data_IF_160824794728
#
_entry.id   IF_160824794728
#
_cell.length_a   1.000
_cell.length_b   1.000
_cell.length_c   1.000
_cell.angle_alpha   90.00
_cell.angle_beta   90.00
_cell.angle_gamma   90.00
#
_symmetry.space_group_name_H-M   'P 1'
#
loop_
_entity.id
_entity.type
_entity.pdbx_description
1 polymer ?
#
# COMPACT_ATOMS: atom_id res chain seq x y z
N UNK A 1 -4.67 15.82 -14.94
CA UNK A 1 -5.03 15.78 -13.56
C UNK A 1 -4.69 16.86 -12.38
N UNK A 2 -5.18 17.72 -12.89
CA UNK A 2 -5.14 19.65 -11.99
C UNK A 2 -6.85 19.95 -11.54
N UNK A 3 -7.44 19.59 -12.27
CA UNK A 3 -8.78 19.85 -11.48
C UNK A 3 -9.47 19.32 -10.14
N UNK A 4 -9.31 19.62 -9.23
CA UNK A 4 -9.50 18.88 -8.18
C UNK A 4 -11.08 19.93 -7.74
N UNK A 5 -11.70 20.45 -8.77
CA UNK A 5 -13.32 21.11 -8.46
C UNK A 5 -13.94 20.04 -8.51
N UNK A 6 -13.91 18.81 -9.23
CA UNK A 6 -14.94 17.42 -8.92
C UNK A 6 -15.45 17.21 -8.16
N UNK A 7 -14.06 17.22 -7.11
CA UNK A 7 -14.73 16.76 -5.97
C UNK A 7 -15.72 17.39 -4.65
N UNK A 8 -15.81 19.00 -5.37
CA UNK A 8 -16.81 19.62 -4.45
C UNK A 8 -18.37 19.44 -5.92
N UNK A 9 -18.82 18.14 -6.19
CA UNK A 9 -19.52 18.49 -6.92
C UNK A 9 -20.19 17.27 -6.25
N UNK A 10 -21.72 17.18 -5.74
CA UNK A 10 -22.70 16.61 -4.74
C UNK A 10 -22.38 14.89 -5.40
N UNK A 11 -21.98 14.11 -4.54
CA UNK A 11 -21.74 12.78 -4.59
C UNK A 11 -20.69 12.08 -5.20
N UNK A 12 -19.79 13.42 -5.68
CA UNK A 12 -18.23 12.86 -6.06
C UNK A 12 -17.30 11.99 -5.48
N UNK A 13 -17.31 12.50 -4.24
CA UNK A 13 -16.24 11.64 -3.18
C UNK A 13 -16.95 10.28 -2.64
N UNK A 14 -18.48 10.31 -2.71
CA UNK A 14 -18.98 8.79 -2.88
C UNK A 14 -18.80 7.88 -3.81
N UNK A 15 -19.06 8.49 -5.20
CA UNK A 15 -18.55 7.43 -6.27
C UNK A 15 -16.84 7.31 -6.25
N UNK A 16 -16.26 8.20 -5.85
CA UNK A 16 -14.75 7.97 -5.71
C UNK A 16 -14.18 6.72 -4.72
N UNK A 17 -14.96 6.76 -3.46
CA UNK A 17 -14.46 5.51 -2.64
C UNK A 17 -15.69 4.34 -3.35
N UNK A 18 -16.96 4.28 -4.20
CA UNK A 18 -17.03 3.23 -4.40
C UNK A 18 -16.41 2.38 -5.69
N UNK A 19 -16.00 2.99 -6.10
CA UNK A 19 -14.73 3.07 -7.49
C UNK A 19 -13.77 2.00 -6.55
N UNK A 20 -13.16 3.16 -5.83
CA UNK A 20 -11.81 2.62 -5.03
C UNK A 20 -12.09 0.61 -3.90
N UNK A 21 -13.06 0.72 -3.43
CA UNK A 21 -13.75 -0.68 -2.95
C UNK A 21 -14.22 -1.90 -3.95
N UNK A 22 -14.70 -1.19 -5.15
CA UNK A 22 -15.17 -2.23 -5.91
C UNK A 22 -14.42 -2.13 -7.09
N UNK A 23 -13.43 -1.47 -7.52
CA UNK A 23 -12.62 -2.05 -8.00
C UNK A 23 -11.01 -3.15 -8.47
N UNK A 24 -10.75 -3.94 -8.99
CA UNK A 24 -9.63 -4.42 -8.17
C UNK A 24 -8.55 -4.17 -8.93
N UNK A 25 -7.49 -4.36 -8.00
CA UNK A 25 -6.12 -3.50 -7.70
C UNK A 25 -5.39 -4.73 -9.11
N UNK A 26 -4.78 -3.93 -9.64
CA UNK A 26 -4.01 -3.93 -10.79
C UNK A 26 -2.76 -5.28 -10.03
N UNK A 27 -2.26 -6.35 -11.13
CA UNK A 27 -1.30 -7.04 -10.87
C UNK A 27 -0.06 -6.10 -10.74
N UNK A 28 0.38 -6.25 -9.39
CA UNK A 28 1.86 -5.28 -9.60
C UNK A 28 2.78 -5.81 -10.50
N UNK A 29 3.34 -4.97 -11.30
CA UNK A 29 5.05 -4.83 -11.83
C UNK A 29 5.50 -4.02 -11.75
N UNK A 30 6.27 -3.61 -12.62
CA UNK A 30 7.57 -2.65 -13.01
C UNK A 30 7.06 -1.80 -13.86
N UNK A 31 5.75 -1.49 -14.04
CA UNK A 31 5.17 -0.44 -15.15
C UNK A 31 4.04 1.02 -13.89
N UNK A 32 4.41 2.22 -14.54
CA UNK A 32 3.96 2.83 -13.92
C UNK A 32 3.10 3.61 -14.80
N UNK A 33 1.75 4.27 -14.29
CA UNK A 33 0.97 5.13 -15.39
C UNK A 33 1.77 6.40 -15.37
N UNK A 34 1.39 6.48 -17.38
CA UNK A 34 1.64 7.64 -17.82
C UNK A 34 1.35 8.86 -17.00
N UNK A 35 0.50 8.79 -16.59
CA UNK A 35 -0.30 10.20 -15.72
C UNK A 35 1.18 10.60 -14.71
N UNK A 36 2.06 9.36 -14.05
CA UNK A 36 2.88 9.49 -13.03
C UNK A 36 4.23 9.71 -13.77
N UNK A 37 4.52 9.73 -14.78
CA UNK A 37 5.74 9.14 -15.36
C UNK A 37 6.31 10.82 -16.42
N UNK A 38 4.98 10.85 -16.95
CA UNK A 38 4.65 12.35 -18.04
C UNK A 38 4.06 13.76 -17.57
N UNK A 39 2.94 13.29 -16.45
CA UNK A 39 2.00 13.82 -16.62
C UNK A 39 2.14 14.99 -15.17
N UNK A 40 2.95 14.10 -14.37
CA UNK A 40 3.23 14.94 -12.60
C UNK A 40 3.43 16.39 -12.45
N UNK A 41 2.35 16.83 -12.10
CA UNK A 41 2.61 18.27 -11.56
C UNK A 41 2.65 18.98 -12.92
N UNK A 42 2.31 18.20 -14.32
CA UNK A 42 2.22 18.83 -15.21
C UNK A 42 1.39 20.18 -15.22
N UNK A 43 2.19 21.37 -15.85
CA UNK A 43 1.39 22.98 -16.00
C UNK A 43 0.77 23.21 -17.35
N UNK A 44 0.23 23.97 -17.72
CA UNK A 44 0.07 23.61 -19.26
C UNK A 44 0.63 24.85 -20.29
N UNK A 45 2.01 25.29 -19.29
CA UNK A 45 2.66 26.19 -20.40
C UNK A 45 3.85 24.86 -20.39
N UNK A 46 3.87 23.79 -19.92
CA UNK A 46 4.96 22.34 -20.11
C UNK A 46 4.26 21.46 -21.40
N UNK A 47 5.13 20.79 -21.95
CA UNK A 47 4.46 19.82 -22.62
C UNK A 47 5.01 18.44 -22.32
N UNK A 48 5.31 17.94 -21.01
CA UNK A 48 5.29 17.10 -20.09
C UNK A 48 5.47 17.42 -18.72
N UNK A 49 4.91 16.79 -17.74
CA UNK A 49 5.43 16.72 -16.45
C UNK A 49 6.73 16.36 -15.82
N UNK A 50 6.52 15.56 -14.67
CA UNK A 50 7.99 15.26 -13.58
C UNK A 50 7.42 13.61 -14.10
N UNK A 51 8.60 12.82 -13.71
CA UNK A 51 8.60 11.34 -13.82
C UNK A 51 8.84 11.07 -12.03
N UNK A 52 7.77 10.62 -11.20
CA UNK A 52 7.83 10.09 -9.88
C UNK A 52 9.25 8.82 -10.02
N UNK A 53 8.54 7.74 -10.70
CA UNK A 53 9.78 6.74 -10.25
C UNK A 53 11.21 7.51 -10.81
N UNK A 54 11.34 8.22 -11.51
CA UNK A 54 13.14 8.85 -11.20
C UNK A 54 13.40 9.78 -10.33
N UNK A 55 11.91 10.27 -9.96
CA UNK A 55 12.42 11.04 -8.63
C UNK A 55 12.41 10.24 -7.27
N UNK A 56 11.30 9.34 -7.17
CA UNK A 56 12.11 8.19 -6.28
C UNK A 56 13.36 7.24 -6.21
N UNK A 57 13.78 7.11 -7.53
CA UNK A 57 15.57 6.73 -7.82
C UNK A 57 16.70 8.30 -6.92
N UNK A 58 16.31 9.12 -7.86
CA UNK A 58 17.14 9.96 -7.41
C UNK A 58 16.84 10.51 -5.90
N UNK A 59 15.84 10.51 -5.48
CA UNK A 59 15.71 10.89 -3.56
C UNK A 59 16.31 9.74 -2.73
N UNK A 60 16.03 8.13 -2.98
CA UNK A 60 17.31 7.27 -2.60
C UNK A 60 18.35 7.57 -2.63
N UNK A 61 19.15 7.76 -4.00
CA UNK A 61 20.57 8.14 -3.93
C UNK A 61 20.91 9.71 -3.04
N UNK A 62 19.82 10.72 -3.01
CA UNK A 62 20.06 11.91 -2.66
C UNK A 62 20.47 11.56 -1.17
N UNK A 63 19.62 10.72 -0.31
CA UNK A 63 19.39 10.39 1.06
C UNK A 63 20.71 9.23 1.28
N UNK A 64 21.14 8.85 0.41
CA UNK A 64 22.37 7.73 1.09
C UNK A 64 21.61 6.37 1.34
N UNK A 65 20.36 6.08 0.82
CA UNK A 65 20.01 4.87 1.02
C UNK A 65 20.96 3.40 0.08
N UNK A 66 21.36 2.71 1.08
CA UNK A 66 21.99 1.37 0.28
C UNK A 66 21.09 0.91 -0.61
N UNK A 67 22.34 0.13 -2.32
CA UNK A 67 21.56 -0.85 -3.07
C UNK A 67 20.98 -1.86 -2.02
N UNK A 68 19.59 -2.02 -3.58
CA UNK A 68 18.88 -3.55 -3.11
C UNK A 68 19.68 -4.61 -2.60
N UNK A 69 20.88 -5.13 -3.20
CA UNK A 69 21.54 -6.43 -2.96
C UNK A 69 21.55 -6.66 -1.19
N UNK A 70 22.23 -5.35 -0.60
CA UNK A 70 22.53 -5.19 0.77
C UNK A 70 21.26 -4.61 1.34
N UNK A 71 20.36 -4.10 1.34
CA UNK A 71 19.32 -4.64 1.79
C UNK A 71 18.37 -5.90 2.33
N UNK A 72 18.81 -6.82 1.04
CA UNK A 72 18.54 -7.79 1.00
C UNK A 72 19.08 -8.53 2.67
N UNK A 73 20.40 -8.26 2.34
CA UNK A 73 21.01 -8.88 3.30
C UNK A 73 21.00 -8.44 5.00
N UNK A 74 20.82 -6.91 5.02
CA UNK A 74 20.07 -6.60 6.46
C UNK A 74 18.57 -7.19 6.77
N UNK A 75 18.46 -7.79 5.73
CA UNK A 75 16.86 -8.53 6.41
C UNK A 75 17.04 -9.79 6.38
N UNK A 76 18.25 -10.26 6.38
CA UNK A 76 18.45 -12.05 6.43
C UNK A 76 18.31 -12.59 5.36
N UNK A 77 18.18 -11.85 4.07
CA UNK A 77 18.15 -12.34 2.70
C UNK A 77 18.98 -13.24 1.93
N UNK A 78 19.32 -13.92 1.07
CA UNK A 78 20.37 -14.33 0.18
C UNK A 78 20.85 -13.30 -0.75
N UNK A 79 22.06 -12.51 -0.38
CA UNK A 79 22.72 -11.90 -1.03
C UNK A 79 22.77 -12.31 -3.04
N UNK A 80 23.16 -11.86 -3.73
CA UNK A 80 23.02 -12.20 -5.02
C UNK A 80 24.53 -11.68 -5.40
N UNK A 81 25.75 -12.87 -6.17
CA UNK A 81 26.56 -12.48 -6.54
C UNK A 81 26.01 -12.49 -8.22
N UNK A 82 25.36 -13.12 -8.93
CA UNK A 82 25.39 -12.99 -10.72
C UNK A 82 23.86 -12.88 -10.62
N UNK A 83 23.91 -11.89 -12.08
CA UNK A 83 22.61 -12.15 -12.64
C UNK A 83 21.55 -12.71 -12.94
N UNK A 84 21.83 -13.97 -12.97
CA UNK A 84 21.05 -15.65 -13.04
C UNK A 84 20.47 -15.72 -12.09
N UNK A 85 20.77 -15.43 -10.89
CA UNK A 85 20.69 -15.84 -9.25
C UNK A 85 19.25 -14.69 -9.30
N UNK A 86 19.17 -13.22 -9.65
CA UNK A 86 18.07 -12.55 -9.85
C UNK A 86 16.79 -13.40 -10.27
N UNK A 87 16.87 -14.12 -10.86
CA UNK A 87 15.50 -14.94 -11.46
C UNK A 87 14.50 -15.48 -10.75
N UNK A 88 15.35 -15.86 -9.61
CA UNK A 88 14.84 -16.91 -8.61
C UNK A 88 13.25 -15.72 -7.58
N UNK A 89 13.84 -14.37 -7.75
CA UNK A 89 12.96 -14.01 -6.71
C UNK A 89 12.41 -12.74 -7.75
N UNK A 90 12.50 -12.54 -9.02
CA UNK A 90 12.29 -11.61 -10.26
C UNK A 90 11.96 -12.42 -11.77
N UNK A 91 11.42 -11.66 -12.46
CA UNK A 91 10.75 -12.35 -13.47
C UNK A 91 12.00 -11.88 -14.95
N UNK A 92 12.68 -13.21 -15.48
CA UNK A 92 13.41 -13.37 -15.90
C UNK A 92 13.72 -11.75 -17.29
N UNK A 93 12.62 -11.32 -17.87
CA UNK A 93 12.32 -9.89 -18.59
C UNK A 93 13.08 -8.64 -18.35
N UNK A 94 12.49 -9.01 -16.34
CA UNK A 94 12.83 -7.82 -15.61
C UNK A 94 14.00 -7.74 -15.40
N UNK A 95 14.84 -9.06 -15.10
CA UNK A 95 16.34 -9.35 -14.60
C UNK A 95 16.87 -8.77 -15.61
N UNK A 96 16.64 -9.10 -17.18
CA UNK A 96 17.47 -8.61 -18.23
C UNK A 96 17.38 -7.50 -18.77
N UNK A 97 15.93 -6.92 -17.98
CA UNK A 97 16.59 -5.19 -18.25
C UNK A 97 17.56 -4.67 -17.18
N UNK A 98 17.24 -5.04 -15.95
CA UNK A 98 18.27 -4.24 -14.95
C UNK A 98 19.56 -4.54 -15.54
N UNK A 99 20.21 -5.90 -16.07
CA UNK A 99 21.65 -5.71 -16.61
C UNK A 99 21.74 -5.10 -17.91
N UNK A 100 21.44 -4.31 -18.14
CA UNK A 100 20.76 -3.47 -19.31
C UNK A 100 20.79 -2.24 -19.30
N UNK A 101 20.74 -2.18 -17.97
CA UNK A 101 20.67 -0.35 -17.29
C UNK A 101 21.89 -0.36 -16.18
N UNK A 102 21.97 -1.13 -15.46
CA UNK A 102 23.50 -1.36 -14.25
C UNK A 102 24.39 -2.12 -14.64
N UNK A 103 25.44 -1.30 -14.36
CA UNK A 103 26.75 -2.21 -14.38
C UNK A 103 26.73 -3.55 -13.66
N UNK A 104 26.34 -3.31 -12.55
CA UNK A 104 27.05 -4.18 -11.51
C UNK A 104 25.35 -4.44 -10.59
N UNK A 105 24.83 -5.42 -10.44
CA UNK A 105 23.67 -5.84 -9.50
C UNK A 105 23.97 -5.35 -7.89
N UNK A 106 24.58 -4.74 -7.66
CA UNK A 106 25.07 -4.02 -6.31
C UNK A 106 24.94 -2.31 -6.51
N UNK A 107 24.69 -2.33 -8.04
CA UNK A 107 24.34 -0.55 -7.96
C UNK A 107 22.68 -0.93 -8.36
N UNK A 108 21.68 -1.94 -7.99
CA UNK A 108 20.51 -1.80 -8.13
C UNK A 108 20.17 -0.56 -7.08
N UNK A 109 19.33 0.61 -7.28
CA UNK A 109 18.89 1.05 -5.87
C UNK A 109 17.48 -0.23 -5.80
N UNK A 110 17.30 0.32 -4.28
CA UNK A 110 16.34 -0.35 -3.15
C UNK A 110 15.41 -0.54 -3.86
N UNK A 111 14.55 1.19 -4.09
CA UNK A 111 13.26 1.38 -4.95
C UNK A 111 13.41 0.42 -6.17
N UNK A 112 14.05 0.17 -7.12
CA UNK A 112 13.84 -0.66 -8.85
C UNK A 112 13.76 -2.17 -7.87
N UNK A 113 15.06 -2.21 -7.40
CA UNK A 113 14.78 -3.64 -6.90
C UNK A 113 13.71 -4.44 -6.28
N UNK A 114 13.59 -3.57 -5.17
CA UNK A 114 12.57 -3.92 -4.26
C UNK A 114 11.12 -4.05 -5.30
N UNK A 115 11.03 -3.24 -6.25
CA UNK A 115 9.59 -3.02 -7.11
C UNK A 115 9.70 -4.41 -7.77
N UNK A 116 10.43 -4.50 -8.31
CA UNK A 116 11.21 -5.66 -9.21
C UNK A 116 10.79 -7.18 -8.49
N UNK A 117 11.08 -7.45 -7.50
CA UNK A 117 10.44 -8.57 -6.70
C UNK A 117 9.34 -9.22 -6.86
N UNK A 118 9.54 -10.72 -6.88
CA UNK A 118 7.95 -11.41 -6.77
C UNK A 118 7.30 -11.30 -5.34
N UNK A 119 5.93 -11.15 -5.40
CA UNK A 119 5.46 -11.05 -4.15
C UNK A 119 5.56 -11.64 -3.37
N UNK A 120 5.15 -11.69 -1.90
CA UNK A 120 5.87 -12.79 -1.11
C UNK A 120 4.04 -13.26 -0.99
N UNK A 121 3.96 -14.79 -0.05
CA UNK A 121 2.42 -15.41 -0.46
C UNK A 121 1.85 -14.52 0.38
N UNK A 122 0.45 -13.91 -0.20
CA UNK A 122 -0.35 -13.19 0.19
C UNK A 122 -0.46 -12.05 0.40
N UNK A 123 0.86 -11.57 0.11
CA UNK A 123 1.46 -9.92 -0.02
C UNK A 123 1.29 -9.43 -1.65
N UNK A 124 1.63 -7.89 -1.20
CA UNK A 124 1.58 -7.42 -2.87
C UNK A 124 2.65 -6.62 -3.25
N UNK A 125 3.68 -6.88 -1.85
CA UNK A 125 5.19 -6.64 -1.90
C UNK A 125 6.23 -7.33 -2.07
N UNK A 126 7.52 -7.47 -2.49
CA UNK A 126 8.23 -8.87 -2.00
C UNK A 126 9.03 -8.81 -1.13
N UNK A 127 9.62 -10.00 -0.90
CA UNK A 127 10.87 -10.11 0.50
C UNK A 127 11.31 -8.68 1.28
N UNK A 128 12.11 -8.11 0.16
CA UNK A 128 13.21 -7.04 1.02
C UNK A 128 11.53 -6.08 1.78
N UNK A 129 11.19 -5.28 0.55
CA UNK A 129 9.98 -4.87 1.18
C UNK A 129 9.24 -5.07 2.44
N UNK A 130 8.81 -6.31 2.41
CA UNK A 130 7.62 -6.58 3.54
C UNK A 130 8.50 -6.84 4.74
N UNK A 131 10.06 -6.93 4.72
CA UNK A 131 10.64 -6.99 5.46
C UNK A 131 11.16 -5.10 6.00
N UNK A 132 11.05 -4.43 5.07
CA UNK A 132 11.20 -3.19 5.56
C UNK A 132 10.14 -2.42 6.30
N UNK A 133 9.15 -2.46 5.82
CA UNK A 133 7.86 -2.38 6.27
C UNK A 133 7.39 -2.70 7.23
N UNK A 134 7.67 -3.93 7.70
CA UNK A 134 7.35 -4.85 8.79
C UNK A 134 8.07 -4.32 9.74
N UNK A 135 9.88 -4.30 9.68
CA UNK A 135 10.37 -3.54 10.54
C UNK A 135 9.92 -1.95 10.87
N UNK A 136 9.49 -1.42 10.56
CA UNK A 136 8.86 0.34 10.51
C UNK A 136 8.07 0.01 11.33
N UNK A 137 6.79 -0.81 10.75
CA UNK A 137 5.35 -0.70 11.55
C UNK A 137 5.90 -1.62 13.16
N UNK A 138 6.58 -2.44 13.86
CA UNK A 138 7.45 -2.85 14.51
C UNK A 138 8.05 -1.80 15.21
N UNK A 139 8.64 -0.83 14.58
CA UNK A 139 9.38 0.22 15.30
C UNK A 139 8.52 1.33 16.05
N UNK A 140 7.69 1.76 15.06
CA UNK A 140 6.30 2.63 15.20
C UNK A 140 5.39 2.42 16.43
N UNK A 141 5.12 0.87 16.29
CA UNK A 141 4.08 0.32 17.91
C UNK A 141 4.82 0.51 18.88
N UNK A 142 6.55 -0.40 18.92
CA UNK A 142 7.36 -0.31 20.20
C UNK A 142 7.58 1.17 20.44
N UNK A 143 8.36 2.13 19.72
CA UNK A 143 8.55 3.31 19.72
C UNK A 143 7.30 4.24 20.50
N UNK A 144 5.99 3.91 19.90
CA UNK A 144 5.28 5.10 20.85
C UNK A 144 4.49 5.17 21.78
N UNK A 145 5.27 6.08 22.88
CA UNK A 145 4.84 5.35 24.32
C UNK A 145 3.22 5.40 24.76
N UNK A 146 2.32 6.26 23.66
CA UNK A 146 0.99 6.52 23.53
C UNK A 146 0.11 5.47 22.58
N UNK A 147 1.10 4.21 22.21
CA UNK A 147 0.60 3.50 21.02
C UNK A 147 -1.05 2.48 21.91
N UNK A 148 -2.04 2.50 21.22
CA UNK A 148 -3.55 2.25 22.11
C UNK A 148 -3.15 1.11 23.06
N UNK A 149 -2.89 -0.02 22.79
CA UNK A 149 -2.93 -0.87 23.29
C UNK A 149 -2.09 -1.00 24.50
N UNK A 150 -0.95 0.60 24.78
CA UNK A 150 -0.63 0.47 26.33
C UNK A 150 -0.98 0.99 27.31
N UNK A 151 -0.66 0.03 28.19
CA UNK A 151 -1.77 0.18 29.42
C UNK A 151 -1.02 0.81 30.60
N UNK A 152 0.53 1.42 29.98
CA UNK A 152 1.16 1.76 31.44
C UNK A 152 1.34 3.77 31.74
N UNK A 153 0.57 4.23 31.03
CA UNK A 153 0.69 6.06 31.41
C UNK A 153 -1.18 6.12 31.80
N UNK A 154 -1.23 7.47 32.36
CA UNK A 154 -2.52 7.98 32.81
C UNK A 154 -3.70 8.53 31.70
N UNK A 155 -2.80 8.46 30.24
CA UNK A 155 -3.74 8.69 29.42
C UNK A 155 -4.39 7.00 28.86
N UNK A 156 -4.02 6.31 29.33
CA UNK A 156 -4.33 4.44 28.87
C UNK A 156 -5.87 4.46 28.66
N UNK A 157 -6.00 3.97 27.87
CA UNK A 157 -7.79 3.06 27.37
C UNK A 157 -7.87 1.66 28.47
N UNK A 158 -8.95 1.70 28.92
CA UNK A 158 -9.40 1.20 29.53
C UNK A 158 -9.81 -0.78 29.00
N UNK A 159 -10.08 -1.49 29.43
CA UNK A 159 -10.00 -2.71 28.56
C UNK A 159 -11.07 -2.81 28.20
N UNK A 160 -12.33 -2.24 28.36
CA UNK A 160 -13.78 -1.95 27.78
C UNK A 160 -13.59 -0.89 26.67
N UNK A 161 -12.92 0.32 26.60
CA UNK A 161 -12.61 0.98 25.86
C UNK A 161 -11.95 0.53 24.90
N UNK A 162 -10.98 -0.62 24.77
CA UNK A 162 -9.69 -0.84 24.17
C UNK A 162 -11.25 -2.31 23.22
N UNK A 163 -11.88 -2.90 23.77
CA UNK A 163 -12.73 -3.55 23.43
C UNK A 163 -13.50 -2.78 22.22
N UNK A 164 -14.43 -2.04 22.52
CA UNK A 164 -15.02 -0.82 21.83
C UNK A 164 -14.05 -0.36 20.64
N UNK A 165 -13.03 -0.23 20.54
CA UNK A 165 -11.95 0.62 19.29
C UNK A 165 -11.92 -0.53 18.47
N UNK A 166 -11.50 -1.44 19.23
CA UNK A 166 -11.76 -2.91 18.04
C UNK A 166 -12.38 -3.35 17.27
N UNK A 167 -13.42 -2.79 17.41
CA UNK A 167 -14.90 -3.33 16.85
C UNK A 167 -14.96 -1.92 15.56
N UNK A 168 -14.34 -1.19 15.65
CA UNK A 168 -14.57 -0.17 14.44
C UNK A 168 -14.01 -0.69 13.40
N UNK A 169 -14.65 -0.67 12.04
CA UNK A 169 -13.86 -0.82 10.52
C UNK A 169 -14.17 0.36 9.71
N UNK A 170 -12.92 0.31 8.92
CA UNK A 170 -13.41 1.45 7.76
C UNK A 170 -14.69 1.01 7.15
N UNK A 171 -15.29 -0.21 6.86
CA UNK A 171 -16.43 0.24 6.48
C UNK A 171 -17.37 0.59 6.91
N UNK A 172 -17.21 0.45 8.48
CA UNK A 172 -18.48 1.58 9.06
C UNK A 172 -17.96 2.71 9.27
N UNK A 173 -17.25 3.24 9.02
CA UNK A 173 -16.30 4.38 9.15
C UNK A 173 -16.63 5.09 7.73
N UNK A 174 -16.68 4.32 6.78
CA UNK A 174 -17.49 4.95 5.83
C UNK A 174 -18.81 5.19 5.51
N UNK A 175 -19.46 4.21 6.05
CA UNK A 175 -21.17 4.05 5.93
C UNK A 175 -21.89 5.49 6.50
N UNK A 176 -20.52 5.84 7.85
CA UNK A 176 -21.52 6.70 9.08
C UNK A 176 -20.92 8.28 8.37
N UNK A 177 -19.81 8.36 7.14
CA UNK A 177 -19.51 9.77 6.78
C UNK A 177 -20.19 9.97 5.13
N UNK A 178 -20.75 8.57 4.74
CA UNK A 178 -21.18 8.67 2.92
C UNK A 178 -22.30 9.15 3.34
N UNK A 179 -23.10 10.25 2.37
CA UNK A 179 -24.77 10.06 2.47
C UNK A 179 -24.91 9.12 1.50
N UNK A 180 -24.40 8.94 -0.24
CA UNK A 180 -24.93 8.11 -1.33
C UNK A 180 -24.62 6.77 -1.21
N UNK A 181 -23.77 6.31 -0.02
CA UNK A 181 -23.26 4.58 0.41
C UNK A 181 -24.65 3.88 0.76
N UNK A 182 -25.03 3.36 0.11
CA UNK A 182 -25.61 2.09 0.59
C UNK A 182 -25.56 1.09 1.31
N UNK A 183 -24.84 0.53 0.68
CA UNK A 183 -23.83 -1.54 0.67
C UNK A 183 -22.63 -1.11 0.58
N UNK A 184 -21.60 -1.87 1.87
CA UNK A 184 -20.39 -1.87 1.70
C UNK A 184 -20.28 -3.37 2.21
N UNK A 185 -19.04 -4.11 1.56
CA UNK A 185 -18.03 -5.48 2.55
C UNK A 185 -17.56 -4.99 3.52
N UNK A 186 -17.68 -5.90 4.81
CA UNK A 186 -16.95 -5.82 6.14
C UNK A 186 -15.40 -5.51 6.00
N UNK A 187 -14.74 -6.06 4.70
CA UNK A 187 -14.03 -6.20 4.47
C UNK A 187 -13.14 -5.29 3.27
N UNK A 188 -13.29 -4.14 3.67
CA UNK A 188 -13.36 -2.66 2.80
C UNK A 188 -12.38 -3.11 1.43
N UNK A 189 -11.22 -3.52 1.68
CA UNK A 189 -9.90 -3.57 0.65
C UNK A 189 -9.87 -4.98 -0.11
N UNK A 190 -10.98 -6.10 0.61
CA UNK A 190 -11.31 -7.16 -0.29
C UNK A 190 -12.48 -7.18 -1.18
N UNK A 191 -12.08 -7.60 -2.29
CA UNK A 191 -13.22 -7.74 -3.28
C UNK A 191 -14.23 -8.61 -2.55
N UNK A 192 -15.76 -7.62 -2.84
CA UNK A 192 -17.03 -8.46 -2.36
C UNK A 192 -17.27 -9.59 -3.19
N UNK A 193 -17.71 -10.72 -2.00
CA UNK A 193 -18.07 -11.94 -2.66
C UNK A 193 -19.59 -12.53 -1.67
N UNK A 194 -19.84 -13.74 -2.07
CA UNK A 194 -20.96 -14.39 -1.88
C UNK A 194 -21.23 -14.91 -0.77
N UNK A 195 -19.94 -14.94 -0.16
CA UNK A 195 -19.86 -15.95 1.18
C UNK A 195 -19.41 -15.11 2.46
N UNK A 196 -17.88 -14.69 2.10
CA UNK A 196 -17.24 -14.51 3.55
C UNK A 196 -17.38 -12.74 3.23
N UNK A 197 -17.06 -12.06 2.00
CA UNK A 197 -17.04 -10.77 2.32
C UNK A 197 -18.65 -9.89 1.27
N UNK A 198 -19.92 -10.15 1.71
CA UNK A 198 -21.17 -10.16 1.11
C UNK A 198 -21.15 -8.55 1.51
N UNK A 199 -21.37 -7.81 0.69
CA UNK A 199 -21.97 -6.07 0.81
C UNK A 199 -23.26 -6.06 1.61
N UNK A 200 -23.09 -5.51 2.57
CA UNK A 200 -24.45 -5.47 4.08
C UNK A 200 -24.98 -3.61 3.67
N UNK A 201 -25.97 -3.76 4.38
CA UNK A 201 -26.70 -1.95 4.23
C UNK A 201 -25.61 -1.35 5.47
N UNK A 202 -25.34 -0.34 4.96
CA UNK A 202 -25.11 0.79 6.01
C UNK A 202 -25.97 0.92 6.91
N UNK A 203 -27.18 1.22 6.59
CA UNK A 203 -28.14 1.98 7.77
C UNK A 203 -29.24 0.94 7.81
N UNK A 204 -30.09 0.59 8.98
CA UNK A 204 -31.45 -0.10 8.98
C UNK A 204 -31.04 -1.36 9.96
N UNK A 205 -32.06 -2.51 9.70
CA UNK A 205 -31.67 -3.69 10.57
C UNK A 205 -31.25 -4.35 9.44
N UNK A 206 -30.32 -4.70 10.18
CA UNK A 206 -28.90 -5.61 9.49
C UNK A 206 -27.81 -4.66 8.93
N UNK A 207 -27.36 -3.88 9.48
CA UNK A 207 -26.39 -2.77 9.48
C UNK A 207 -24.99 -3.37 9.62
N UNK A 208 -23.56 -2.57 8.63
CA UNK A 208 -22.45 -3.59 9.02
C UNK A 208 -22.36 -3.60 10.89
N UNK A 209 -22.25 -4.70 11.15
CA UNK A 209 -21.80 -4.68 12.94
C UNK A 209 -20.82 -5.21 13.17
N UNK A 210 -19.74 -4.69 13.66
CA UNK A 210 -18.42 -5.46 14.05
C UNK A 210 -18.04 -6.68 14.18
N UNK A 211 -19.31 -7.27 14.70
CA UNK A 211 -19.44 -8.54 15.13
C UNK A 211 -19.02 -9.66 13.83
N UNK A 212 -19.40 -9.26 12.45
CA UNK A 212 -18.79 -9.98 11.61
C UNK A 212 -17.40 -10.26 11.20
N UNK A 213 -16.26 -9.30 11.82
CA UNK A 213 -15.02 -9.21 11.75
C UNK A 213 -14.56 -10.04 12.40
N UNK A 214 -15.03 -10.99 13.56
CA UNK A 214 -14.54 -11.63 15.01
C UNK A 214 -14.55 -12.87 13.85
N UNK A 215 -14.93 -13.49 13.21
CA UNK A 215 -14.98 -14.85 12.97
C UNK A 215 -14.54 -15.80 11.83
N UNK A 216 -13.15 -14.91 11.69
CA UNK A 216 -12.21 -15.09 10.42
C UNK A 216 -10.91 -15.11 11.19
#
# INVERSE_FOLDING_TARGET
MNNPSNLHNFGSVDRILLGLVSQKLARRDEFITDELTNHLFQTPRSQFGMDLASLNIQRGRDHGLAPYNIWREQCGLRRFTGWQQLEEVMDKRTVARLENVYEHMDDIDLFTGGMAEKPVVGGIVGPTFACIIGQQFLNLRKGDRFWYEAGQHAGAFTTAQLQEIRTVSLARVVCDCMDDVEKLQPFLFLQPDNIANVRTACRGDGRLTTDQLINV
#
